data_IF_528864470817
#
_entry.id   IF_528864470817
#
_cell.length_a   1.000
_cell.length_b   1.000
_cell.length_c   1.000
_cell.angle_alpha   90.00
_cell.angle_beta   90.00
_cell.angle_gamma   90.00
#
_symmetry.space_group_name_H-M   'P 1'
#
loop_
_entity.id
_entity.type
_entity.pdbx_description
1 polymer ?
#
# COMPACT_ATOMS: atom_id res chain seq x y z
N UNK A 1 -7.66 9.73 6.13
CA UNK A 1 -7.36 10.34 6.60
C UNK A 1 -7.81 9.95 8.31
N UNK A 2 -8.80 10.25 8.48
CA UNK A 2 -9.68 9.89 9.41
C UNK A 2 -9.40 8.42 9.48
N UNK A 3 -9.35 7.06 9.02
CA UNK A 3 -9.11 5.75 8.99
C UNK A 3 -7.72 5.14 9.24
N UNK A 4 -6.84 6.61 9.13
CA UNK A 4 -5.75 6.14 9.14
C UNK A 4 -5.44 6.56 10.66
N UNK A 5 -5.57 7.90 10.72
CA UNK A 5 -5.93 8.31 12.67
C UNK A 5 -6.32 6.98 13.71
N UNK A 6 -7.59 6.15 13.22
CA UNK A 6 -8.28 5.47 13.80
C UNK A 6 -7.42 3.99 13.94
N UNK A 7 -7.22 3.91 12.75
CA UNK A 7 -6.17 2.63 12.83
C UNK A 7 -5.02 2.91 13.70
N UNK A 8 -4.04 3.75 13.51
CA UNK A 8 -3.08 4.28 14.53
C UNK A 8 -3.27 4.43 16.13
N UNK A 9 -4.73 5.04 16.21
CA UNK A 9 -4.79 5.26 17.77
C UNK A 9 -4.94 4.00 18.50
N UNK A 10 -5.67 2.81 17.72
CA UNK A 10 -6.25 1.62 17.78
C UNK A 10 -5.22 0.88 18.02
N UNK A 11 -4.26 0.50 17.36
CA UNK A 11 -3.41 -0.66 17.00
C UNK A 11 -2.00 -0.35 16.86
N UNK A 12 -1.58 0.70 16.81
CA UNK A 12 0.22 1.26 16.64
C UNK A 12 0.60 0.78 18.10
N UNK A 13 -0.01 0.69 18.84
CA UNK A 13 0.65 -0.12 20.18
C UNK A 13 0.71 -1.45 20.38
N UNK A 14 0.00 -1.91 19.50
CA UNK A 14 0.08 -3.78 20.01
C UNK A 14 1.29 -5.10 19.35
N UNK A 15 1.26 -5.42 19.62
CA UNK A 15 2.59 -6.31 19.27
C UNK A 15 2.12 -7.03 17.61
N UNK A 16 1.23 -7.20 17.53
CA UNK A 16 0.88 -7.65 16.48
C UNK A 16 0.90 -6.52 14.94
N UNK A 17 0.70 -5.51 15.62
CA UNK A 17 0.60 -4.05 14.48
C UNK A 17 2.59 -4.23 14.21
N UNK A 18 3.36 -3.77 15.19
CA UNK A 18 4.76 -3.74 15.16
C UNK A 18 5.13 -4.87 14.35
N UNK A 19 4.70 -6.11 14.52
CA UNK A 19 5.26 -7.04 13.75
C UNK A 19 5.19 -7.22 12.23
N UNK A 20 3.63 -6.96 11.75
CA UNK A 20 3.34 -6.53 10.52
C UNK A 20 4.11 -5.37 10.12
N UNK A 21 3.93 -4.21 10.69
CA UNK A 21 4.78 -3.11 9.81
C UNK A 21 6.61 -3.89 9.73
N UNK A 22 7.41 -4.10 10.42
CA UNK A 22 8.30 -4.50 10.82
C UNK A 22 8.63 -5.77 9.44
N UNK A 23 7.77 -7.20 9.66
CA UNK A 23 7.74 -7.49 8.24
C UNK A 23 7.62 -7.13 7.26
N UNK A 24 6.33 -5.97 6.82
CA UNK A 24 6.44 -5.33 5.66
C UNK A 24 8.07 -4.58 5.08
N UNK A 25 8.65 -4.31 5.74
CA UNK A 25 9.29 -2.92 5.43
C UNK A 25 10.69 -3.83 5.41
N UNK A 26 10.89 -4.77 5.87
CA UNK A 26 12.21 -6.20 5.56
C UNK A 26 11.97 -6.50 4.39
N UNK A 27 10.03 -7.05 4.17
CA UNK A 27 10.53 -8.02 2.80
C UNK A 27 9.28 -7.79 1.78
N UNK A 28 9.26 -6.57 1.81
CA UNK A 28 8.67 -5.41 0.72
C UNK A 28 8.79 -3.82 0.52
N UNK A 29 10.38 -3.49 0.41
CA UNK A 29 10.35 -2.53 0.83
C UNK A 29 9.81 -0.86 0.43
N UNK A 30 9.28 -1.72 -1.05
CA UNK A 30 8.34 -0.29 -1.54
C UNK A 30 7.20 -0.33 -1.21
N UNK A 31 6.49 -1.12 -0.25
CA UNK A 31 4.55 -1.74 0.07
C UNK A 31 4.14 -0.16 0.02
N UNK A 32 4.50 0.84 0.46
CA UNK A 32 4.00 1.90 1.36
C UNK A 32 4.00 2.82 -0.37
N UNK A 33 4.72 3.19 -1.21
CA UNK A 33 4.25 3.46 -2.50
C UNK A 33 3.22 2.89 -3.53
N UNK A 34 3.53 3.89 -4.70
CA UNK A 34 2.65 3.42 -5.55
C UNK A 34 3.53 2.25 -6.39
N UNK A 35 4.53 1.72 -6.32
CA UNK A 35 4.94 0.59 -6.70
C UNK A 35 4.30 -0.88 -6.01
N UNK A 36 4.06 -0.39 -4.63
CA UNK A 36 4.01 -1.44 -3.78
C UNK A 36 2.21 -1.35 -3.79
N UNK A 37 1.35 -0.87 -2.74
CA UNK A 37 0.12 -1.04 -2.29
C UNK A 37 -0.86 0.63 -2.30
N UNK A 38 0.79 1.45 -2.22
CA UNK A 38 0.44 3.31 -2.31
C UNK A 38 -0.58 3.13 -1.41
N UNK A 39 -1.99 4.01 -1.90
CA UNK A 39 -2.65 4.33 -0.79
C UNK A 39 -3.73 3.54 -0.62
N UNK A 40 -3.71 1.96 -0.78
CA UNK A 40 -4.30 1.21 -0.35
C UNK A 40 -3.50 0.06 0.59
N UNK A 41 -2.34 0.80 1.01
CA UNK A 41 -1.28 0.02 2.49
C UNK A 41 -2.15 -0.10 3.59
N UNK A 42 -3.44 1.57 3.57
CA UNK A 42 -3.68 1.12 5.14
C UNK A 42 -4.97 0.29 5.08
N UNK A 43 -5.46 0.01 3.95
CA UNK A 43 -6.74 -1.14 3.66
C UNK A 43 -5.87 -2.41 4.31
N UNK A 44 -5.03 -2.59 3.61
CA UNK A 44 -4.16 -4.15 3.93
C UNK A 44 -3.88 -3.72 4.94
N UNK A 45 -3.01 -2.94 6.08
CA UNK A 45 -2.66 -2.99 7.40
C UNK A 45 -3.95 -3.65 8.10
N UNK A 46 -5.25 -2.84 8.07
CA UNK A 46 -6.20 -3.18 8.80
C UNK A 46 -6.56 -4.51 8.53
N UNK A 47 -7.15 -5.13 6.87
CA UNK A 47 -6.99 -6.05 6.58
C UNK A 47 -6.46 -7.40 7.61
N UNK A 48 -5.20 -7.47 7.72
CA UNK A 48 -4.40 -8.57 7.96
C UNK A 48 -4.36 -8.15 9.58
N UNK A 49 -4.90 -7.09 10.29
CA UNK A 49 -5.14 -7.18 11.88
C UNK A 49 -6.28 -7.97 12.43
N UNK A 50 -7.71 -7.26 11.13
CA UNK A 50 -8.45 -7.81 11.68
C UNK A 50 -8.51 -9.96 11.05
N UNK A 51 -8.05 -9.73 10.24
CA UNK A 51 -7.75 -11.35 10.01
C UNK A 51 -6.76 -12.38 10.93
N UNK A 52 -5.65 -11.74 11.46
CA UNK A 52 -4.96 -12.31 12.07
C UNK A 52 -5.62 -12.44 13.63
N UNK A 53 -6.34 -11.35 14.27
CA UNK A 53 -7.46 -11.38 15.13
C UNK A 53 -8.07 -12.30 15.77
N UNK A 54 -8.63 -13.11 14.50
CA UNK A 54 -9.78 -13.92 14.40
C UNK A 54 -8.53 -15.07 14.28
N UNK A 55 -7.64 -15.44 14.25
CA UNK A 55 -7.06 -16.68 14.09
C UNK A 55 -6.36 -16.61 15.87
N UNK A 56 -6.62 -15.85 16.52
CA UNK A 56 -6.74 -15.76 18.05
C UNK A 56 -5.30 -15.39 18.27
N UNK A 57 -4.37 -14.70 17.47
CA UNK A 57 -3.21 -14.81 17.87
C UNK A 57 -2.73 -13.43 18.56
N UNK A 58 -3.65 -12.71 18.71
CA UNK A 58 -3.95 -11.46 19.78
C UNK A 58 -4.51 -11.81 21.28
N UNK A 59 -4.84 -12.48 21.75
CA UNK A 59 -5.27 -13.58 23.00
C UNK A 59 -4.13 -13.79 23.74
N UNK A 60 -3.31 -14.16 23.35
CA UNK A 60 -2.02 -14.75 23.77
C UNK A 60 -1.01 -14.09 23.32
N UNK A 61 -1.07 -12.94 24.14
CA UNK A 61 -0.11 -11.54 23.94
C UNK A 61 1.18 -12.32 24.67
N UNK A 62 1.19 -13.59 25.62
CA UNK A 62 2.76 -13.86 26.20
C UNK A 62 3.76 -14.65 25.46
N UNK A 63 2.86 -15.15 23.57
CA UNK A 63 3.63 -16.15 23.33
C UNK A 63 3.70 -15.79 21.24
N UNK A 64 4.16 -14.92 21.14
CA UNK A 64 4.36 -14.97 19.58
C UNK A 64 5.64 -16.03 19.14
N UNK A 65 5.16 -17.40 19.53
CA UNK A 65 6.19 -18.64 18.97
C UNK A 65 6.22 -18.29 17.48
N UNK A 66 7.54 -19.07 17.32
CA UNK A 66 8.12 -19.31 15.96
C UNK A 66 6.76 -19.44 14.83
N UNK A 67 6.14 -20.56 15.26
CA UNK A 67 4.87 -21.21 14.58
C UNK A 67 3.91 -20.04 14.54
N UNK A 68 3.31 -19.21 15.18
CA UNK A 68 2.76 -17.65 15.31
C UNK A 68 3.12 -16.93 14.17
N UNK A 69 4.19 -16.56 14.28
CA UNK A 69 4.93 -15.76 13.48
C UNK A 69 5.02 -16.29 12.09
N UNK A 70 5.62 -17.41 11.75
CA UNK A 70 5.21 -18.18 10.32
C UNK A 70 4.20 -18.32 10.00
N UNK A 71 2.45 -17.93 10.92
CA UNK A 71 1.36 -18.09 10.02
C UNK A 71 1.57 -16.76 9.69
N UNK A 72 1.45 -15.62 10.51
CA UNK A 72 1.26 -13.79 10.68
C UNK A 72 2.42 -13.74 8.87
N UNK A 73 3.38 -14.03 8.92
CA UNK A 73 4.38 -14.10 7.47
C UNK A 73 3.86 -14.30 6.23
N UNK A 74 3.43 -15.70 6.19
CA UNK A 74 2.77 -16.58 5.31
C UNK A 74 1.09 -15.84 4.43
N UNK A 75 0.48 -15.29 5.60
CA UNK A 75 -0.57 -14.51 5.46
C UNK A 75 -0.24 -13.51 4.91
N UNK A 76 0.52 -12.83 5.30
CA UNK A 76 0.68 -11.59 5.30
C UNK A 76 1.70 -11.43 3.65
N UNK A 77 2.63 -12.20 3.17
CA UNK A 77 2.66 -12.58 1.56
C UNK A 77 1.75 -12.85 1.15
N UNK A 78 0.70 -13.74 1.15
CA UNK A 78 -0.10 -14.29 0.54
C UNK A 78 -1.07 -12.57 0.22
N UNK A 79 -1.55 -12.49 1.09
CA UNK A 79 -2.64 -10.67 1.52
C UNK A 79 -1.94 -9.96 0.12
N UNK A 80 -0.59 -9.60 0.28
CA UNK A 80 0.00 -8.70 -0.18
C UNK A 80 0.25 -8.61 -1.47
N UNK A 81 0.26 -10.05 -2.30
CA UNK A 81 0.16 -10.00 -3.68
C UNK A 81 -1.04 -9.77 -4.21
N UNK A 82 -2.20 -10.44 -3.30
CA UNK A 82 -3.35 -10.07 -3.61
C UNK A 82 -3.49 -8.74 -3.52
N UNK A 83 -3.84 -8.05 -2.41
CA UNK A 83 -3.69 -6.43 -2.53
C UNK A 83 -2.86 -5.49 -3.97
N UNK A 84 -1.53 -6.22 -3.83
CA UNK A 84 -0.94 -5.81 -4.73
C UNK A 84 -1.23 -5.74 -6.64
N UNK A 85 -1.75 -6.85 -6.47
CA UNK A 85 -2.30 -7.19 -7.97
C UNK A 85 -4.10 -6.33 -8.61
N UNK A 86 -4.66 -5.96 -7.26
CA UNK A 86 -6.09 -5.10 -7.11
C UNK A 86 -5.34 -3.76 -7.54
N UNK A 87 -4.66 -3.66 -6.75
CA UNK A 87 -3.92 -1.78 -6.55
C UNK A 87 -3.30 -1.52 -7.70
N UNK A 88 -2.74 -2.32 -8.60
CA UNK A 88 -2.04 -1.87 -9.82
C UNK A 88 -3.08 -1.58 -10.46
N UNK A 89 -4.33 -2.50 -10.99
CA UNK A 89 -5.79 -1.56 -11.65
C UNK A 89 -5.97 0.05 -11.21
N UNK A 90 -5.96 -0.27 -9.81
CA UNK A 90 -7.15 1.04 -9.31
C UNK A 90 -5.85 2.31 -9.58
N UNK A 91 -4.71 1.86 -9.05
CA UNK A 91 -3.17 3.28 -9.48
C UNK A 91 -3.62 3.46 -11.32
N UNK A 92 -3.29 2.20 -12.07
CA UNK A 92 -3.91 2.56 -13.93
C UNK A 92 -4.69 3.48 -14.05
N UNK A 93 -5.92 3.49 -13.58
CA UNK A 93 -6.67 4.19 -13.62
C UNK A 93 -7.06 5.90 -13.03
N UNK A 94 -6.36 5.45 -11.60
CA UNK A 94 -5.81 7.13 -11.23
C UNK A 94 -4.63 7.77 -11.76
N UNK A 95 -4.11 7.22 -11.96
CA UNK A 95 -2.69 7.93 -12.82
C UNK A 95 -3.21 8.63 -13.83
N UNK A 96 -3.99 7.77 -14.58
CA UNK A 96 -4.26 8.36 -16.30
C UNK A 96 -5.23 9.44 -16.11
N UNK A 97 -6.36 9.26 -15.00
CA UNK A 97 -7.31 10.25 -14.39
C UNK A 97 -6.75 11.73 -14.26
N UNK A 98 -5.71 11.21 -13.42
CA UNK A 98 -4.56 12.43 -12.81
C UNK A 98 -3.77 13.44 -14.05
N UNK A 99 -3.41 12.22 -15.26
CA UNK A 99 -2.38 12.80 -16.15
C UNK A 99 -3.30 13.13 -17.30
N UNK A 100 -4.64 13.48 -17.21
CA UNK A 100 -5.32 13.95 -18.24
C UNK A 100 -5.81 14.80 -17.56
N UNK A 101 -6.55 15.24 -16.34
CA UNK A 101 -6.34 16.83 -15.86
C UNK A 101 -5.05 17.87 -15.75
N UNK A 102 -4.05 17.25 -15.34
CA UNK A 102 -2.78 18.09 -15.05
C UNK A 102 -2.28 18.30 -16.86
N UNK A 103 -2.05 17.64 -17.84
CA UNK A 103 -2.12 17.46 -19.16
C UNK A 103 -3.12 18.35 -19.97
N UNK A 104 -4.27 18.05 -19.47
CA UNK A 104 -5.68 18.89 -20.21
C UNK A 104 -5.33 19.61 -21.48
N UNK A 105 -4.48 20.76 -21.68
CA UNK A 105 -3.95 21.81 -22.45
C UNK A 105 -2.89 21.04 -23.41
N UNK A 106 -2.05 20.39 -23.03
CA UNK A 106 -1.66 19.82 -23.81
C UNK A 106 -1.99 18.38 -24.65
N UNK A 107 -3.16 17.87 -24.11
CA UNK A 107 -3.65 16.65 -24.69
C UNK A 107 -4.38 17.50 -25.37
N UNK A 108 -5.20 18.32 -25.60
CA UNK A 108 -6.29 19.08 -26.38
C UNK A 108 -5.26 19.60 -27.54
N UNK A 109 -3.73 19.56 -27.66
CA UNK A 109 -3.41 20.28 -28.97
C UNK A 109 -3.04 19.49 -29.80
N UNK A 110 -3.97 20.01 -31.37
CA UNK A 110 -4.27 19.33 -32.45
C UNK A 110 -2.66 19.01 -33.15
N UNK A 111 -1.59 19.18 -32.49
CA UNK A 111 -0.06 18.91 -33.01
C UNK A 111 0.53 17.97 -32.57
N UNK A 112 -0.20 17.16 -31.48
CA UNK A 112 0.23 16.54 -30.03
C UNK A 112 0.41 15.18 -31.07
N UNK A 113 1.51 14.65 -30.86
CA UNK A 113 1.97 12.93 -31.46
C UNK A 113 1.93 12.31 -30.25
N UNK A 114 1.76 10.91 -31.04
CA UNK A 114 2.18 10.03 -29.84
C UNK A 114 3.10 9.84 -29.09
N UNK A 115 4.23 10.02 -29.87
CA UNK A 115 5.47 10.28 -29.23
C UNK A 115 5.11 11.20 -27.99
N UNK A 116 5.17 12.15 -28.25
CA UNK A 116 5.28 13.69 -27.29
C UNK A 116 4.44 12.82 -25.89
N UNK A 117 2.67 12.31 -26.45
CA UNK A 117 2.33 11.75 -25.69
C UNK A 117 2.89 10.99 -24.49
N UNK A 118 2.96 9.84 -24.77
CA UNK A 118 3.98 8.38 -24.37
C UNK A 118 5.20 9.44 -23.65
N UNK A 119 5.99 9.92 -23.97
CA UNK A 119 6.88 10.52 -23.25
C UNK A 119 6.32 11.23 -21.96
N UNK A 120 5.41 12.45 -22.05
CA UNK A 120 4.64 12.64 -21.10
C UNK A 120 3.79 12.10 -19.94
N UNK A 121 3.33 10.87 -20.39
CA UNK A 121 2.71 10.08 -19.39
C UNK A 121 3.79 8.85 -18.73
N UNK A 122 4.86 8.78 -19.47
CA UNK A 122 6.01 7.90 -19.24
C UNK A 122 7.24 8.66 -17.86
N UNK A 123 7.09 10.10 -17.95
CA UNK A 123 7.76 10.64 -16.76
C UNK A 123 6.99 11.27 -15.89
N UNK A 124 5.18 11.65 -16.16
CA UNK A 124 4.11 11.83 -15.13
C UNK A 124 4.09 10.59 -14.27
N UNK A 125 4.32 9.05 -15.00
CA UNK A 125 3.88 8.18 -14.12
C UNK A 125 5.14 7.72 -13.54
N UNK A 126 6.16 8.03 -13.93
CA UNK A 126 7.59 7.27 -12.91
C UNK A 126 7.50 8.70 -11.47
N UNK A 127 6.90 9.81 -11.77
CA UNK A 127 6.98 10.80 -10.70
C UNK A 127 5.72 10.25 -9.92
N UNK A 128 4.94 9.66 -10.21
CA UNK A 128 3.39 9.31 -9.32
C UNK A 128 3.81 7.50 -8.75
N UNK A 129 4.84 6.99 -9.67
CA UNK A 129 5.23 5.68 -8.28
C UNK A 129 5.99 5.48 -7.43
N UNK A 130 6.81 6.83 -7.08
CA UNK A 130 7.79 6.83 -6.19
C UNK A 130 7.24 7.60 -4.90
N UNK A 131 5.69 7.95 -4.65
CA UNK A 131 5.15 8.48 -3.70
C UNK A 131 4.77 7.47 -2.73
N UNK A 132 5.33 8.15 -1.11
CA UNK A 132 5.17 7.34 -0.54
C UNK A 132 3.47 8.16 -0.10
N UNK A 133 2.91 7.13 0.65
CA UNK A 133 1.32 7.32 0.54
C UNK A 133 1.20 7.79 2.24
N UNK A 134 1.31 6.71 2.96
CA UNK A 134 1.15 6.71 4.13
C UNK A 134 2.44 6.72 5.36
N UNK A 135 2.87 7.17 6.41
CA UNK A 135 3.84 6.39 7.42
C UNK A 135 3.47 6.21 8.87
N UNK A 136 4.02 4.59 8.37
CA UNK A 136 3.23 3.90 9.73
C UNK A 136 4.33 4.16 10.83
N UNK A 137 4.17 5.52 11.63
CA UNK A 137 5.42 5.23 12.61
C UNK A 137 4.92 4.76 13.73
N UNK A 138 4.93 3.88 14.24
CA UNK A 138 4.83 3.55 15.91
C UNK A 138 5.58 4.20 17.03
N UNK A 139 4.83 4.61 17.70
CA UNK A 139 4.82 4.92 19.10
C UNK A 139 5.62 4.34 20.34
#
# INVERSE_FOLDING_TARGET
MEQYCKLMNEYSGTELFKEIIHFMDMSFPEWKTNRGLGFTSLEFVRHSIDFLSQCNLEKNEKVFNIGSLKIIYLSLVEDYERFKTEYKLVFSSFVLDRFTAEYADEIEDEYLTDFRYNYLYDIFLKQEFEKVTYDFQCK
#
